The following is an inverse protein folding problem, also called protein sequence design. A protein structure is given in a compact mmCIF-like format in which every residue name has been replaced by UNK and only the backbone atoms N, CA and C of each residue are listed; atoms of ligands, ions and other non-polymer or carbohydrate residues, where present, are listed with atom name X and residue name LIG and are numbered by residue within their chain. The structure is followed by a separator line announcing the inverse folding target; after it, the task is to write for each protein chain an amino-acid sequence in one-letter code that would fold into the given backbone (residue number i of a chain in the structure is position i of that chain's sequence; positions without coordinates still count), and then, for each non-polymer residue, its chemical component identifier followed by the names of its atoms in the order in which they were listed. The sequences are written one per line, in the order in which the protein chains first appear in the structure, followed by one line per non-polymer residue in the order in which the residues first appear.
data_IF_223962613498
#
_entry.id   IF_223962613498
#
_cell.length_a   1.000
_cell.length_b   1.000
_cell.length_c   1.000
_cell.angle_alpha   90.00
_cell.angle_beta   90.00
_cell.angle_gamma   90.00
#
_symmetry.space_group_name_H-M   'P 1'
#
loop_
_entity.id
_entity.type
_entity.pdbx_description
1 polymer ?
#
# COMPACT_ATOMS: atom_id res chain seq x y z
N UNK A 1 -19.07 -22.24 18.89
CA UNK A 1 -18.48 -22.34 19.91
C UNK A 1 -17.15 -24.03 20.30
N UNK A 2 -16.05 -23.60 20.15
CA UNK A 2 -15.01 -24.51 20.12
C UNK A 2 -14.05 -24.67 21.37
N UNK A 3 -14.35 -25.56 21.67
CA UNK A 3 -13.45 -26.00 23.21
C UNK A 3 -12.39 -26.48 23.12
N UNK A 4 -11.28 -25.67 23.54
CA UNK A 4 -9.79 -26.23 23.83
C UNK A 4 -9.77 -27.49 24.96
N UNK A 5 -9.26 -28.28 24.17
CA UNK A 5 -8.48 -29.95 25.05
C UNK A 5 -7.55 -28.80 25.79
N UNK A 6 -7.53 -29.28 26.84
CA UNK A 6 -6.20 -29.28 28.13
C UNK A 6 -5.08 -30.08 27.67
N UNK A 7 -3.90 -29.56 28.64
CA UNK A 7 -2.80 -30.81 28.88
C UNK A 7 -1.65 -30.59 27.72
N UNK A 8 -0.34 -30.04 28.15
CA UNK A 8 0.16 -30.20 29.31
C UNK A 8 1.35 -29.53 29.87
N UNK A 9 1.92 -28.98 30.55
CA UNK A 9 3.47 -27.75 30.77
C UNK A 9 4.33 -28.75 31.09
N UNK A 10 4.90 -29.04 30.15
CA UNK A 10 6.97 -29.83 29.78
C UNK A 10 7.33 -29.03 31.62
N UNK A 11 7.82 -29.37 32.66
CA UNK A 11 8.06 -28.96 33.50
C UNK A 11 9.60 -28.84 33.35
N UNK A 12 10.25 -27.29 32.96
CA UNK A 12 11.72 -27.55 32.72
C UNK A 12 11.91 -27.05 34.13
N UNK A 13 13.22 -27.87 35.36
CA UNK A 13 13.93 -27.60 36.04
C UNK A 13 14.21 -26.33 36.15
N UNK A 14 13.93 -25.85 37.70
CA UNK A 14 13.91 -24.30 37.48
C UNK A 14 15.32 -24.27 38.12
N UNK A 15 16.98 -23.87 36.89
CA UNK A 15 17.82 -22.79 37.06
C UNK A 15 17.54 -21.88 37.00
N UNK A 16 17.22 -20.58 37.89
CA UNK A 16 16.67 -18.79 37.50
C UNK A 16 17.84 -18.34 37.77
N UNK A 17 18.39 -18.35 36.02
CA UNK A 17 19.23 -17.09 35.53
C UNK A 17 18.20 -16.33 35.07
N UNK A 18 18.45 -15.19 35.61
CA UNK A 18 17.62 -14.09 35.34
C UNK A 18 18.10 -13.50 33.91
N UNK A 19 17.59 -14.62 32.66
CA UNK A 19 17.87 -14.32 31.87
C UNK A 19 16.10 -13.46 31.73
N UNK A 20 15.81 -12.58 31.61
CA UNK A 20 14.55 -11.48 30.90
C UNK A 20 14.73 -11.97 29.34
N UNK A 21 13.85 -12.20 28.91
CA UNK A 21 13.49 -12.19 27.56
C UNK A 21 13.44 -11.30 27.03
N UNK A 22 14.44 -10.80 26.02
CA UNK A 22 14.69 -9.39 25.54
C UNK A 22 13.23 -9.41 24.75
N UNK A 23 12.60 -8.20 25.38
CA UNK A 23 11.53 -7.75 24.71
C UNK A 23 11.54 -6.94 23.29
N UNK A 24 11.09 -8.16 22.48
CA UNK A 24 11.51 -7.76 21.38
C UNK A 24 10.24 -6.85 20.95
N UNK A 25 11.44 -5.82 20.57
CA UNK A 25 10.69 -4.37 19.73
C UNK A 25 9.74 -4.87 18.46
N UNK A 26 8.51 -4.63 18.70
CA UNK A 26 7.46 -4.46 17.87
C UNK A 26 8.05 -3.85 16.86
N UNK A 27 8.95 -4.27 15.66
CA UNK A 27 9.07 -4.24 14.15
C UNK A 27 7.83 -4.20 13.26
N UNK A 28 7.78 -2.84 13.03
CA UNK A 28 6.08 -2.59 12.17
C UNK A 28 6.69 -3.59 10.57
N UNK A 29 5.25 -4.29 10.40
CA UNK A 29 5.80 -5.25 9.25
C UNK A 29 5.98 -4.76 8.11
N UNK A 30 7.43 -5.32 7.41
CA UNK A 30 7.84 -4.57 6.07
C UNK A 30 7.33 -5.67 4.82
N UNK A 31 6.97 -4.79 4.05
CA UNK A 31 6.73 -5.85 2.42
C UNK A 31 8.46 -5.89 1.79
N UNK A 32 8.95 -7.32 1.79
CA UNK A 32 10.12 -7.12 0.65
C UNK A 32 10.97 -5.81 1.45
N UNK A 33 10.92 -5.54 2.77
CA UNK A 33 11.91 -4.20 3.05
C UNK A 33 11.14 -2.84 3.45
N UNK A 34 10.27 -3.09 2.78
CA UNK A 34 9.44 -1.59 2.78
C UNK A 34 8.21 -1.41 3.42
N UNK A 35 7.99 -0.09 4.47
CA UNK A 35 7.14 0.11 5.28
C UNK A 35 5.34 0.77 4.50
N UNK A 36 4.27 0.09 4.93
CA UNK A 36 3.28 0.28 4.08
C UNK A 36 3.13 1.92 3.48
N UNK A 37 3.56 2.72 4.33
CA UNK A 37 3.50 4.09 3.14
C UNK A 37 4.67 3.78 2.26
N UNK A 38 5.72 3.92 2.46
CA UNK A 38 6.46 3.21 1.34
C UNK A 38 5.54 2.42 0.22
N UNK A 39 4.84 1.77 0.58
CA UNK A 39 4.19 0.80 -0.80
C UNK A 39 3.11 1.53 -1.33
N UNK A 40 2.83 2.06 -0.62
CA UNK A 40 1.35 2.87 -1.20
C UNK A 40 2.13 3.85 -1.81
N UNK A 41 3.00 4.40 -1.65
CA UNK A 41 3.65 6.10 -2.18
C UNK A 41 4.07 5.25 -3.65
N UNK A 42 4.39 4.38 -4.06
CA UNK A 42 5.13 3.56 -4.92
C UNK A 42 3.98 2.67 -5.73
N UNK A 43 2.26 2.46 -5.07
CA UNK A 43 1.31 1.98 -5.64
C UNK A 43 0.73 3.51 -6.38
N UNK A 44 0.57 4.62 -5.32
CA UNK A 44 -0.04 5.47 -6.17
C UNK A 44 1.14 6.27 -7.43
N UNK A 45 2.09 6.63 -7.46
CA UNK A 45 2.65 6.48 -8.57
C UNK A 45 2.73 5.55 -9.68
N UNK A 46 2.36 4.26 -9.69
CA UNK A 46 2.87 3.55 -10.59
C UNK A 46 1.03 3.58 -11.35
N UNK A 47 0.14 3.67 -10.40
CA UNK A 47 -1.49 4.41 -10.59
C UNK A 47 -1.24 5.30 -11.58
N UNK A 48 -0.81 6.50 -11.16
CA UNK A 48 -0.72 7.65 -11.49
C UNK A 48 0.14 7.52 -13.26
N UNK A 49 0.77 6.98 -13.59
CA UNK A 49 1.72 6.40 -14.51
C UNK A 49 0.66 5.64 -15.86
N UNK A 50 0.16 4.53 -15.14
CA UNK A 50 -0.62 3.82 -15.36
C UNK A 50 -1.60 4.93 -16.48
N UNK A 51 -2.64 5.77 -15.66
CA UNK A 51 -3.60 6.38 -15.86
C UNK A 51 -3.24 7.74 -17.13
N UNK A 52 -2.07 8.08 -16.27
CA UNK A 52 -1.12 8.67 -17.76
C UNK A 52 -1.13 8.21 -18.89
N UNK A 53 -0.51 6.97 -19.36
CA UNK A 53 -0.01 6.67 -20.71
C UNK A 53 -1.49 6.10 -21.24
N UNK A 54 -3.03 5.54 -20.13
CA UNK A 54 -3.53 5.22 -20.81
C UNK A 54 -4.74 6.46 -22.02
N UNK A 55 -4.12 7.58 -21.19
CA UNK A 55 -4.63 9.65 -21.31
C UNK A 55 -4.09 9.33 -22.89
N UNK A 56 -2.75 9.33 -22.74
CA UNK A 56 -1.98 9.70 -23.58
C UNK A 56 -2.15 8.65 -25.15
N UNK A 57 -2.77 7.07 -24.92
CA UNK A 57 -2.74 6.48 -25.97
C UNK A 57 -4.28 6.66 -26.38
N UNK A 58 -5.08 7.68 -25.65
CA UNK A 58 -6.16 7.92 -26.15
C UNK A 58 -7.45 6.99 -25.79
N UNK A 59 -7.18 6.60 -25.05
CA UNK A 59 -8.02 5.24 -24.53
C UNK A 59 -8.95 6.14 -22.96
N UNK A 60 -10.34 6.10 -23.10
CA UNK A 60 -11.04 6.41 -22.47
C UNK A 60 -11.14 6.05 -20.99
N UNK A 61 -10.91 7.06 -20.01
CA UNK A 61 -10.54 6.31 -18.74
C UNK A 61 -12.22 6.29 -17.74
N UNK A 62 -12.12 5.54 -16.65
CA UNK A 62 -13.18 5.80 -15.88
C UNK A 62 -12.71 6.36 -14.26
N UNK A 63 -13.01 6.84 -13.67
CA UNK A 63 -12.82 6.96 -12.41
C UNK A 63 -13.72 8.13 -11.73
N UNK A 64 -13.56 7.99 -10.49
CA UNK A 64 -14.47 8.89 -9.34
C UNK A 64 -14.36 10.04 -9.26
N UNK A 65 -15.30 11.00 -9.99
CA UNK A 65 -15.27 12.67 -10.33
C UNK A 65 -16.42 13.12 -9.63
N UNK A 66 -16.17 13.83 -8.68
CA UNK A 66 -17.33 15.01 -8.07
C UNK A 66 -18.30 13.68 -7.18
N UNK A 67 -17.50 12.67 -6.47
CA UNK A 67 -18.52 11.95 -6.10
C UNK A 67 -18.78 11.00 -6.80
N UNK A 68 -19.05 10.66 -8.00
CA UNK A 68 -19.89 9.84 -9.50
C UNK A 68 -18.63 9.21 -10.13
N UNK A 69 -18.88 7.90 -9.87
CA UNK A 69 -18.12 6.85 -11.01
C UNK A 69 -18.39 8.05 -12.63
N UNK A 70 -17.62 7.99 -13.43
CA UNK A 70 -17.77 9.04 -14.35
C UNK A 70 -16.56 8.52 -15.51
N UNK A 71 -17.14 8.19 -17.02
CA UNK A 71 -15.97 8.16 -17.54
C UNK A 71 -15.49 8.99 -18.45
N UNK A 72 -13.93 9.49 -18.34
CA UNK A 72 -13.40 10.53 -19.30
C UNK A 72 -12.90 10.31 -20.40
N UNK A 73 -13.16 10.99 -21.24
CA UNK A 73 -12.86 10.98 -22.38
C UNK A 73 -11.41 11.37 -22.50
N UNK A 74 -10.48 10.83 -23.49
CA UNK A 74 -8.69 11.26 -23.30
C UNK A 74 -8.87 12.44 -23.64
N UNK A 75 -9.55 13.46 -24.49
CA UNK A 75 -9.96 14.58 -24.81
C UNK A 75 -10.52 15.60 -23.90
N UNK A 76 -10.77 15.07 -22.94
CA UNK A 76 -11.52 16.12 -21.96
C UNK A 76 -10.48 16.87 -20.90
N UNK A 77 -10.97 18.38 -20.81
CA UNK A 77 -9.93 19.35 -20.44
C UNK A 77 -8.99 18.77 -18.77
N UNK A 78 -10.21 18.18 -17.84
CA UNK A 78 -9.67 17.41 -17.00
C UNK A 78 -8.78 16.64 -16.84
N UNK A 79 -8.63 15.58 -17.70
CA UNK A 79 -7.20 14.62 -18.41
C UNK A 79 -6.15 15.49 -19.13
N UNK A 80 -6.19 16.56 -19.57
CA UNK A 80 -5.52 17.20 -19.92
C UNK A 80 -4.31 18.63 -18.61
N UNK A 81 -5.25 18.86 -17.83
CA UNK A 81 -4.47 19.52 -16.69
C UNK A 81 -4.06 18.44 -15.96
N UNK A 82 -4.02 16.96 -16.01
CA UNK A 82 -3.50 15.98 -15.11
C UNK A 82 -2.55 15.44 -16.15
N UNK A 83 -2.45 15.64 -17.47
CA UNK A 83 -1.27 15.13 -17.66
C UNK A 83 0.11 16.28 -18.00
N UNK A 84 -0.36 17.50 -17.71
CA UNK A 84 0.65 18.57 -17.37
C UNK A 84 0.87 18.21 -15.93
N UNK A 85 -0.20 18.16 -15.28
CA UNK A 85 0.76 17.98 -13.79
C UNK A 85 1.59 17.08 -13.40
N UNK A 86 1.16 15.53 -14.76
CA UNK A 86 2.47 14.52 -14.26
C UNK A 86 3.60 15.15 -14.90
N UNK A 87 3.62 15.90 -16.13
CA UNK A 87 4.58 15.81 -16.69
C UNK A 87 5.96 16.68 -16.08
N UNK A 88 5.33 17.89 -14.88
CA UNK A 88 6.19 18.65 -14.21
C UNK A 88 7.08 17.63 -13.20
N UNK A 89 5.78 16.51 -12.70
CA UNK A 89 6.71 15.97 -11.83
C UNK A 89 7.92 14.61 -12.09
N UNK A 90 7.60 14.54 -13.68
CA UNK A 90 8.98 13.94 -14.31
C UNK A 90 10.10 14.48 -14.93
N UNK A 91 10.01 15.80 -14.65
CA UNK A 91 10.84 16.68 -15.16
C UNK A 91 12.18 17.21 -13.56
N UNK A 92 12.02 16.68 -12.34
CA UNK A 92 12.68 16.94 -11.38
C UNK A 92 13.05 15.87 -10.46
#
# INVERSE_FOLDING_TARGET
MFQFASRKAIALSSMVICCSLPIMKSTAPTFYGLRANQVTSLAKKAVANAVADNARAGISLTGLVDGRVQKLQATAPRIAKFLMEQSDAHAG
#
